data_IF_367042823008
#
_entry.id   IF_367042823008
#
_cell.length_a   1.000
_cell.length_b   1.000
_cell.length_c   1.000
_cell.angle_alpha   90.00
_cell.angle_beta   90.00
_cell.angle_gamma   90.00
#
_symmetry.space_group_name_H-M   'P 1'
#
loop_
_entity.id
_entity.type
_entity.pdbx_description
1 polymer ?
#
# COMPACT_ATOMS: atom_id res chain seq x y z
N UNK A 1 26.46 -33.98 -18.48
CA UNK A 1 26.18 -33.61 -19.62
C UNK A 1 24.83 -34.41 -19.84
N UNK A 2 23.61 -34.04 -19.19
CA UNK A 2 22.89 -34.85 -18.96
C UNK A 2 21.35 -33.60 -18.26
N UNK A 3 20.51 -33.07 -19.67
CA UNK A 3 19.74 -32.29 -19.60
C UNK A 3 18.51 -32.80 -18.61
N UNK A 4 18.02 -31.51 -17.89
CA UNK A 4 16.42 -31.47 -16.94
C UNK A 4 15.81 -31.51 -17.72
N UNK A 5 15.02 -31.68 -18.63
CA UNK A 5 13.66 -31.35 -19.24
C UNK A 5 12.68 -32.39 -19.27
N UNK A 6 12.11 -32.46 -17.81
CA UNK A 6 10.87 -32.91 -17.72
C UNK A 6 9.61 -31.72 -17.22
N UNK A 7 8.77 -31.56 -18.61
CA UNK A 7 7.90 -31.33 -18.37
C UNK A 7 6.77 -31.82 -17.43
N UNK A 8 6.49 -31.60 -16.68
CA UNK A 8 5.58 -32.33 -15.59
C UNK A 8 4.23 -31.86 -16.73
N UNK A 9 3.80 -32.76 -17.02
CA UNK A 9 2.13 -32.69 -17.59
C UNK A 9 1.48 -32.81 -16.46
N UNK A 10 0.45 -31.97 -15.81
CA UNK A 10 -0.51 -32.02 -14.97
C UNK A 10 -2.01 -32.80 -15.13
N UNK A 11 -2.09 -34.04 -14.38
CA UNK A 11 -3.14 -34.72 -14.49
C UNK A 11 -4.20 -34.25 -15.41
N UNK A 12 -5.20 -34.60 -15.91
CA UNK A 12 -6.22 -34.07 -16.93
C UNK A 12 -7.23 -34.10 -15.92
N UNK A 13 -7.45 -34.81 -14.69
CA UNK A 13 -8.70 -34.30 -13.93
C UNK A 13 -8.12 -33.24 -12.78
N UNK A 14 -6.91 -32.75 -12.78
CA UNK A 14 -6.95 -30.87 -11.99
C UNK A 14 -7.57 -30.00 -13.08
N UNK A 15 -7.55 -30.57 -14.51
CA UNK A 15 -8.14 -29.22 -15.41
C UNK A 15 -9.64 -29.70 -15.16
N UNK A 16 -9.98 -30.21 -14.50
CA UNK A 16 -11.72 -30.74 -14.77
C UNK A 16 -12.48 -30.29 -13.71
N UNK A 17 -11.53 -29.74 -12.44
CA UNK A 17 -12.22 -29.34 -11.22
C UNK A 17 -12.37 -28.07 -11.52
N UNK A 18 -12.29 -27.11 -12.41
CA UNK A 18 -12.43 -25.28 -12.14
C UNK A 18 -14.00 -25.77 -11.85
N UNK A 19 -14.05 -25.03 -9.84
CA UNK A 19 -15.16 -24.44 -9.79
C UNK A 19 -15.67 -23.58 -11.37
N UNK A 20 -16.99 -23.52 -11.03
CA UNK A 20 -17.80 -22.69 -11.95
C UNK A 20 -17.23 -21.00 -11.01
N UNK A 21 -17.09 -20.35 -12.41
CA UNK A 21 -16.33 -18.91 -12.04
C UNK A 21 -17.49 -17.83 -11.98
N UNK A 22 -17.87 -17.68 -9.91
CA UNK A 22 -18.91 -16.98 -9.93
C UNK A 22 -18.74 -15.44 -10.91
N UNK A 23 -20.25 -14.88 -11.30
CA UNK A 23 -20.54 -14.13 -12.57
C UNK A 23 -19.60 -12.65 -11.91
N UNK A 24 -18.45 -12.19 -12.66
CA UNK A 24 -18.11 -11.00 -11.98
C UNK A 24 -18.62 -9.85 -11.56
N UNK A 25 -18.83 -9.42 -10.52
CA UNK A 25 -20.05 -8.14 -10.22
C UNK A 25 -19.93 -7.13 -11.35
N UNK A 26 -21.19 -7.01 -11.84
CA UNK A 26 -21.20 -5.68 -12.77
C UNK A 26 -21.64 -4.65 -12.07
N UNK A 27 -20.14 -3.80 -11.92
CA UNK A 27 -20.67 -2.91 -11.57
C UNK A 27 -21.54 -1.71 -11.91
N UNK A 28 -22.64 -1.55 -11.28
CA UNK A 28 -23.54 -0.62 -11.84
C UNK A 28 -23.16 0.59 -11.32
N UNK A 29 -23.14 1.64 -11.91
CA UNK A 29 -22.24 3.28 -11.53
C UNK A 29 -24.02 3.55 -11.02
N UNK A 30 -23.49 3.34 -9.78
CA UNK A 30 -24.23 4.18 -8.70
C UNK A 30 -23.95 5.59 -8.62
N UNK A 31 -25.06 6.30 -9.20
CA UNK A 31 -24.77 7.79 -9.02
C UNK A 31 -23.81 8.33 -7.48
N UNK A 32 -22.77 8.76 -7.11
CA UNK A 32 -22.63 9.44 -6.11
C UNK A 32 -23.12 10.48 -6.46
N UNK A 33 -24.55 10.26 -4.90
CA UNK A 33 -24.32 11.44 -3.87
C UNK A 33 -23.43 11.46 -3.00
N UNK A 34 -23.40 12.48 -2.42
CA UNK A 34 -22.62 13.28 -1.69
C UNK A 34 -22.72 11.90 -0.38
N UNK A 35 -21.98 10.80 -0.81
CA UNK A 35 -21.83 10.03 0.84
C UNK A 35 -20.37 10.13 1.43
N UNK A 36 -20.90 10.34 2.99
CA UNK A 36 -20.03 10.92 3.41
C UNK A 36 -18.88 9.92 3.57
N UNK A 37 -17.02 10.24 3.68
CA UNK A 37 -16.19 9.22 3.88
C UNK A 37 -16.28 7.89 4.29
N UNK A 38 -16.13 6.66 4.09
CA UNK A 38 -16.16 5.66 4.88
C UNK A 38 -14.86 5.03 4.25
N UNK A 39 -14.35 4.63 5.32
CA UNK A 39 -12.64 4.00 4.80
C UNK A 39 -12.94 2.39 5.59
N UNK A 40 -12.54 1.44 4.65
CA UNK A 40 -12.08 0.29 5.00
C UNK A 40 -10.72 0.38 4.85
N UNK A 41 -10.32 -0.03 5.96
CA UNK A 41 -8.65 0.00 6.47
C UNK A 41 -8.25 -1.48 6.64
N UNK A 42 -7.72 -1.94 5.58
CA UNK A 42 -6.89 -3.40 5.23
C UNK A 42 -5.44 -3.37 6.37
N UNK A 43 -4.91 -4.00 6.68
CA UNK A 43 -4.17 -4.44 7.60
C UNK A 43 -3.29 -5.70 7.57
N UNK A 44 -2.25 -5.99 6.58
CA UNK A 44 -1.65 -7.01 6.40
C UNK A 44 -0.89 -7.06 8.00
N UNK A 45 -0.90 -8.20 8.54
CA UNK A 45 -0.16 -8.43 9.68
C UNK A 45 0.40 -9.85 9.97
N UNK A 46 1.43 -9.86 9.36
CA UNK A 46 2.26 -11.20 9.48
C UNK A 46 2.85 -11.76 11.34
N UNK A 47 2.69 -12.99 10.83
CA UNK A 47 2.52 -13.55 12.27
C UNK A 47 1.28 -13.46 13.61
N UNK A 48 0.10 -12.49 12.83
CA UNK A 48 -0.69 -12.07 13.67
C UNK A 48 -0.14 -11.00 14.69
N UNK A 49 1.20 -10.45 14.79
CA UNK A 49 1.74 -9.40 15.21
C UNK A 49 1.80 -8.22 14.77
N UNK A 50 1.47 -6.92 16.03
CA UNK A 50 1.06 -5.88 15.57
C UNK A 50 1.98 -5.16 16.45
N UNK A 51 2.91 -3.53 16.73
CA UNK A 51 3.15 -2.99 17.06
C UNK A 51 2.68 -2.38 18.17
N UNK A 52 3.11 -2.12 19.36
CA UNK A 52 2.67 -1.14 20.68
C UNK A 52 2.00 0.53 19.82
N UNK A 53 2.96 0.80 19.04
CA UNK A 53 2.55 2.41 18.30
C UNK A 53 1.27 2.46 17.01
N UNK A 54 1.92 1.32 16.69
CA UNK A 54 0.55 1.04 15.44
C UNK A 54 -0.66 0.40 16.22
N UNK A 55 -0.81 0.01 17.66
CA UNK A 55 -2.32 -0.35 18.17
C UNK A 55 -2.16 0.83 18.97
N UNK A 56 -1.98 1.85 19.25
CA UNK A 56 -2.26 3.49 20.03
C UNK A 56 -2.44 4.24 18.78
N UNK A 57 -1.99 4.25 17.64
CA UNK A 57 -2.57 5.11 16.70
C UNK A 57 -3.73 4.56 16.27
N UNK A 58 -4.47 3.39 16.13
CA UNK A 58 -5.25 2.76 15.40
C UNK A 58 -6.30 3.09 16.29
N UNK A 59 -6.37 2.71 17.72
CA UNK A 59 -7.48 3.49 18.53
C UNK A 59 -7.40 4.81 19.02
N UNK A 60 -6.91 5.57 18.60
CA UNK A 60 -6.81 6.90 18.61
C UNK A 60 -7.64 7.32 17.13
N UNK A 61 -7.18 6.95 16.28
CA UNK A 61 -7.97 6.91 14.56
C UNK A 61 -9.26 6.27 14.64
N UNK A 62 -9.46 5.79 15.63
CA UNK A 62 -10.84 5.18 15.78
C UNK A 62 -11.83 6.27 16.56
N UNK A 63 -10.85 6.83 17.26
CA UNK A 63 -11.78 7.95 18.31
C UNK A 63 -11.77 9.06 17.21
N UNK A 64 -10.88 9.43 16.61
CA UNK A 64 -10.79 10.83 15.72
C UNK A 64 -11.78 10.61 14.95
N UNK A 65 -11.99 9.36 14.23
CA UNK A 65 -12.85 9.06 13.19
C UNK A 65 -15.04 9.13 13.51
N UNK A 66 -14.59 8.55 14.56
CA UNK A 66 -16.06 8.78 15.32
C UNK A 66 -16.22 10.36 15.28
N UNK A 67 -15.69 11.30 15.75
CA UNK A 67 -15.96 12.63 16.06
C UNK A 67 -15.92 13.40 14.89
N UNK A 68 -15.54 12.85 13.94
CA UNK A 68 -15.20 13.36 12.35
C UNK A 68 -16.48 13.03 11.95
N UNK A 69 -17.24 12.04 11.94
CA UNK A 69 -18.24 11.27 11.08
C UNK A 69 -17.81 10.66 10.49
N UNK A 70 -16.73 10.25 10.26
CA UNK A 70 -16.13 8.68 9.11
C UNK A 70 -16.50 7.74 9.52
N UNK A 71 -16.95 6.55 8.81
CA UNK A 71 -17.10 5.18 9.16
C UNK A 71 -15.86 4.68 8.61
N UNK A 72 -15.09 4.03 9.74
CA UNK A 72 -14.35 3.10 9.66
C UNK A 72 -14.60 1.61 10.48
N UNK A 73 -13.73 0.59 8.89
CA UNK A 73 -14.17 -0.67 9.79
C UNK A 73 -12.64 -1.40 9.39
N UNK A 74 -12.10 -2.46 10.39
CA UNK A 74 -11.22 -2.71 10.26
C UNK A 74 -10.94 -3.95 9.76
N UNK A 75 -10.08 -4.95 8.63
CA UNK A 75 -9.84 -6.14 8.10
C UNK A 75 -8.70 -6.24 8.76
N UNK A 76 -8.04 -7.26 8.90
CA UNK A 76 -6.89 -7.77 9.46
C UNK A 76 -6.44 -8.86 8.39
N UNK A 77 -5.18 -9.52 7.69
CA UNK A 77 -4.94 -10.44 7.02
C UNK A 77 -3.70 -11.26 8.16
N UNK A 78 -3.90 -11.92 8.84
CA UNK A 78 -2.81 -12.75 9.47
C UNK A 78 -2.44 -14.30 9.29
N UNK A 79 -0.73 -14.14 9.08
CA UNK A 79 -0.10 -15.39 9.32
C UNK A 79 -0.06 -15.63 7.45
N UNK A 80 0.21 -14.39 6.57
CA UNK A 80 0.27 -14.68 5.09
C UNK A 80 1.47 -13.91 5.16
N UNK A 81 2.42 -14.86 4.75
CA UNK A 81 3.91 -14.88 4.05
C UNK A 81 4.48 -13.65 3.05
N UNK A 82 3.05 -13.82 2.25
CA UNK A 82 3.49 -13.05 1.15
C UNK A 82 2.80 -11.91 0.98
N UNK A 83 3.42 -10.39 1.48
CA UNK A 83 2.60 -9.32 1.28
C UNK A 83 1.95 -8.84 0.46
N UNK A 84 2.32 -8.76 -0.89
CA UNK A 84 1.51 -9.07 -2.46
C UNK A 84 0.01 -10.23 -2.32
N UNK A 85 -0.33 -11.58 -1.97
CA UNK A 85 -1.26 -11.76 -1.63
C UNK A 85 -2.57 -11.58 -0.21
N UNK A 86 -1.63 -10.91 0.67
CA UNK A 86 -2.50 -10.23 1.68
C UNK A 86 -3.02 -9.05 1.23
N UNK A 87 -2.86 -7.69 0.96
CA UNK A 87 -3.33 -7.00 -0.34
C UNK A 87 -4.35 -7.20 -1.26
N UNK A 88 -4.00 -8.05 -2.32
CA UNK A 88 -5.24 -8.67 -2.79
C UNK A 88 -6.28 -8.92 -2.08
N UNK A 89 -5.81 -9.81 -1.14
CA UNK A 89 -6.93 -10.47 -0.47
C UNK A 89 -7.99 -9.03 -0.08
N UNK A 90 -7.58 -8.51 0.60
CA UNK A 90 -7.62 -7.76 1.35
C UNK A 90 -8.54 -6.30 0.61
N UNK A 91 -7.75 -6.05 -0.55
CA UNK A 91 -8.87 -5.51 -1.92
C UNK A 91 -9.76 -6.33 -2.23
N UNK A 92 -9.94 -7.32 -2.48
CA UNK A 92 -10.79 -8.25 -2.44
C UNK A 92 -11.88 -8.19 -1.88
N UNK A 93 -11.73 -8.33 -0.71
CA UNK A 93 -12.88 -8.24 0.78
C UNK A 93 -13.45 -6.49 0.62
N UNK A 94 -12.28 -5.96 0.49
CA UNK A 94 -12.82 -4.54 0.27
C UNK A 94 -14.22 -4.39 -0.81
N UNK A 95 -13.56 -4.79 -1.93
CA UNK A 95 -14.87 -4.87 -2.86
C UNK A 95 -15.87 -5.74 -3.21
N UNK A 96 -15.88 -6.92 -1.90
CA UNK A 96 -17.06 -7.09 -1.44
C UNK A 96 -18.26 -6.08 -1.09
N UNK A 97 -18.05 -4.87 -0.22
CA UNK A 97 -18.35 -4.49 0.68
C UNK A 97 -18.94 -2.98 0.34
N UNK A 98 -19.72 -2.79 -1.07
CA UNK A 98 -19.76 -1.73 -2.24
C UNK A 98 -20.15 -0.67 -0.77
N UNK A 99 -20.23 -0.39 0.29
CA UNK A 99 -20.62 0.72 1.13
C UNK A 99 -19.53 1.49 1.58
N UNK A 100 -18.57 1.54 1.62
CA UNK A 100 -17.19 1.88 1.62
C UNK A 100 -16.57 2.86 0.33
N UNK A 101 -16.33 4.06 0.93
CA UNK A 101 -15.78 4.61 -0.51
C UNK A 101 -14.18 5.20 -0.30
N UNK A 102 -13.53 4.28 0.40
CA UNK A 102 -12.22 4.43 0.56
C UNK A 102 -11.44 2.82 1.31
N UNK A 103 -10.78 2.25 0.35
CA UNK A 103 -9.84 1.66 1.19
C UNK A 103 -8.25 2.51 1.50
N UNK A 104 -8.50 1.95 3.05
CA UNK A 104 -6.75 2.41 2.95
C UNK A 104 -5.76 0.83 3.60
N UNK A 105 -4.41 0.99 3.56
CA UNK A 105 -3.61 -0.36 4.07
C UNK A 105 -2.46 0.86 5.18
N UNK A 106 -2.62 0.32 6.49
CA UNK A 106 -1.45 0.51 7.23
C UNK A 106 -0.80 -0.74 7.45
N UNK A 107 0.24 -0.61 7.28
CA UNK A 107 1.30 -2.29 8.50
C UNK A 107 1.24 -2.14 9.39
N UNK A 108 0.96 -2.76 10.05
CA UNK A 108 0.82 -3.44 11.64
C UNK A 108 2.15 -2.55 12.39
N UNK A 109 3.02 -2.55 11.72
CA UNK A 109 4.37 -1.88 12.51
C UNK A 109 4.58 -0.20 11.95
N UNK A 110 3.65 0.45 11.32
CA UNK A 110 3.59 1.87 11.04
C UNK A 110 3.23 2.67 12.28
N UNK A 111 3.75 3.66 12.88
CA UNK A 111 3.51 4.30 14.23
C UNK A 111 2.73 5.65 13.37
N UNK A 112 1.80 6.16 13.50
CA UNK A 112 1.46 7.39 12.88
C UNK A 112 0.53 8.22 13.77
N UNK A 113 0.34 9.81 13.21
CA UNK A 113 -0.79 10.19 13.65
C UNK A 113 -2.23 10.33 13.80
N UNK A 114 -3.37 10.02 13.53
CA UNK A 114 -4.42 10.04 13.51
C UNK A 114 -4.79 11.03 12.73
N UNK A 115 -4.14 12.04 12.59
CA UNK A 115 -4.66 13.06 11.57
C UNK A 115 -4.43 13.12 10.20
N UNK A 116 -3.01 12.49 10.09
CA UNK A 116 -2.52 11.76 9.18
C UNK A 116 -3.01 11.09 8.04
N UNK A 117 -3.99 10.56 8.73
CA UNK A 117 -5.36 9.81 7.43
C UNK A 117 -6.35 10.79 7.23
N UNK A 118 -6.54 11.54 7.90
CA UNK A 118 -7.65 12.56 7.83
C UNK A 118 -6.95 13.63 6.98
N UNK A 119 -6.01 13.45 6.59
CA UNK A 119 -5.05 14.65 5.61
C UNK A 119 -5.08 14.39 4.22
N UNK A 120 -4.69 12.77 3.91
CA UNK A 120 -4.87 11.93 3.11
C UNK A 120 -6.71 12.06 2.56
N UNK A 121 -7.08 11.94 3.56
CA UNK A 121 -8.60 11.94 2.96
C UNK A 121 -9.68 13.19 2.58
N UNK A 122 -8.32 14.44 3.05
CA UNK A 122 -8.82 15.43 2.84
C UNK A 122 -8.30 15.94 1.55
N UNK A 123 -7.31 15.77 1.33
CA UNK A 123 -6.24 15.80 -0.38
C UNK A 123 -7.34 15.43 -1.26
N UNK A 124 -8.22 14.66 -1.18
CA UNK A 124 -9.18 13.90 -2.13
C UNK A 124 -8.80 13.46 -3.60
N UNK A 125 -7.49 12.76 -3.26
CA UNK A 125 -6.81 12.35 -4.84
C UNK A 125 -7.48 10.86 -4.54
N UNK A 126 -7.11 10.41 -6.14
CA UNK A 126 -7.97 8.54 -6.29
C UNK A 126 -6.63 8.12 -5.43
N UNK A 127 -5.38 8.33 -5.33
CA UNK A 127 -4.57 6.87 -4.87
C UNK A 127 -3.30 8.11 -4.00
N UNK A 128 -3.09 8.15 -2.40
CA UNK A 128 -2.48 9.09 -2.01
C UNK A 128 -1.78 8.11 -0.87
N UNK A 129 -0.25 8.53 -0.64
CA UNK A 129 0.55 7.38 0.17
C UNK A 129 0.94 8.99 1.12
N UNK A 130 1.13 8.56 2.49
CA UNK A 130 2.33 9.43 3.35
C UNK A 130 3.75 8.48 3.75
N UNK A 131 4.73 8.99 3.50
CA UNK A 131 6.00 8.49 3.42
C UNK A 131 6.63 8.48 5.00
N UNK A 132 7.38 6.99 4.93
CA UNK A 132 8.08 6.41 6.10
C UNK A 132 8.96 5.94 6.08
N UNK A 133 10.09 6.08 6.87
CA UNK A 133 11.34 5.47 6.52
C UNK A 133 11.65 4.09 6.25
N UNK A 134 12.57 3.48 5.80
CA UNK A 134 13.05 2.12 6.05
C UNK A 134 13.43 1.76 6.80
N UNK A 135 13.73 0.57 7.27
CA UNK A 135 14.23 -0.06 8.87
C UNK A 135 15.67 -0.22 8.62
N UNK A 136 16.32 0.77 7.79
CA UNK A 136 17.64 0.79 8.30
C UNK A 136 18.21 2.45 7.98
N UNK A 137 19.39 2.45 8.58
CA UNK A 137 20.38 3.26 8.70
C UNK A 137 22.05 3.75 7.74
N UNK A 138 21.61 4.65 6.97
CA UNK A 138 22.81 4.51 6.28
C UNK A 138 24.14 5.40 7.04
N UNK A 139 24.90 4.50 7.96
CA UNK A 139 25.60 4.96 8.62
C UNK A 139 26.95 5.29 7.89
N UNK A 140 27.12 4.92 6.77
CA UNK A 140 27.77 5.90 6.08
C UNK A 140 27.59 7.28 5.80
N UNK A 141 26.26 7.48 4.81
CA UNK A 141 25.80 8.87 4.86
C UNK A 141 25.89 9.90 6.52
N UNK A 142 25.38 9.56 7.74
CA UNK A 142 25.88 9.97 8.94
C UNK A 142 27.16 10.32 9.26
N UNK A 143 27.89 9.59 8.95
CA UNK A 143 29.68 9.54 9.30
C UNK A 143 29.99 10.87 8.00
N UNK A 144 29.68 10.77 6.66
CA UNK A 144 29.61 12.01 5.94
C UNK A 144 29.31 13.69 6.13
N UNK A 145 28.35 13.52 6.67
CA UNK A 145 27.17 14.60 7.38
C UNK A 145 28.02 15.28 8.52
N UNK A 146 28.51 14.06 9.73
CA UNK A 146 28.58 14.69 10.66
C UNK A 146 30.24 15.40 10.26
N UNK A 147 31.49 14.44 9.52
CA UNK A 147 32.65 15.11 9.34
C UNK A 147 32.46 16.60 8.75
N UNK A 148 31.17 16.83 7.67
CA UNK A 148 31.05 18.10 7.47
C UNK A 148 30.42 18.80 8.28
N UNK A 149 30.74 18.86 9.56
CA UNK A 149 29.88 19.66 10.49
C UNK A 149 28.83 20.21 10.50
N UNK A 150 27.45 19.06 10.00
CA UNK A 150 26.53 19.33 9.65
C UNK A 150 25.58 19.27 11.07
N UNK A 151 24.59 20.29 11.51
CA UNK A 151 24.07 20.27 12.74
C UNK A 151 22.44 20.08 12.81
N UNK A 152 22.53 19.11 11.60
CA UNK A 152 21.01 17.82 11.66
C UNK A 152 20.93 16.64 12.81
N UNK A 153 19.81 16.50 12.77
CA UNK A 153 19.65 15.60 14.08
C UNK A 153 20.41 14.18 13.59
N UNK A 154 21.11 13.20 14.44
CA UNK A 154 21.43 12.46 14.23
C UNK A 154 20.51 11.21 13.60
N UNK A 155 19.39 11.14 14.56
CA UNK A 155 18.73 9.98 14.65
C UNK A 155 17.77 10.14 12.67
N UNK A 156 18.05 11.61 12.12
CA UNK A 156 17.74 11.73 10.98
C UNK A 156 18.49 11.67 9.57
N UNK A 157 19.26 11.88 10.39
CA UNK A 157 20.63 11.98 9.06
C UNK A 157 21.22 11.19 8.08
N UNK A 158 20.90 9.56 8.24
CA UNK A 158 20.82 8.50 8.11
C UNK A 158 19.48 7.84 7.70
N UNK A 159 18.53 8.21 7.98
CA UNK A 159 17.13 7.82 7.02
C UNK A 159 17.57 7.41 5.56
N UNK A 160 16.53 6.15 5.29
CA UNK A 160 16.45 6.80 3.80
C UNK A 160 14.97 6.06 3.30
N UNK A 161 13.95 6.80 2.22
CA UNK A 161 12.71 6.38 2.11
C UNK A 161 12.25 5.56 0.81
N UNK A 162 11.30 4.65 1.08
CA UNK A 162 10.74 4.66 -0.42
C UNK A 162 9.71 5.07 -1.11
N UNK A 163 10.51 6.06 -2.17
CA UNK A 163 9.97 6.98 -2.44
C UNK A 163 10.96 7.26 -3.72
N UNK A 164 9.85 7.37 -4.95
CA UNK A 164 10.27 7.67 -6.73
C UNK A 164 10.01 9.06 -6.81
N UNK A 165 10.07 10.50 -6.34
CA UNK A 165 9.54 11.77 -6.98
C UNK A 165 9.38 11.83 -8.61
N UNK A 166 8.50 12.67 -9.05
CA UNK A 166 8.49 12.91 -10.38
C UNK A 166 8.93 13.98 -10.79
N UNK A 167 8.80 14.67 -9.97
CA UNK A 167 9.31 16.27 -9.15
C UNK A 167 9.66 16.33 -7.99
N UNK A 168 10.60 17.62 -7.84
CA UNK A 168 10.95 17.80 -6.24
C UNK A 168 9.89 19.09 -6.07
N UNK A 169 9.60 19.38 -6.21
CA UNK A 169 8.61 20.74 -5.78
C UNK A 169 7.42 20.18 -5.04
N UNK A 170 7.15 20.54 -4.16
CA UNK A 170 6.12 20.21 -3.03
C UNK A 170 5.22 20.69 -4.04
N UNK A 171 3.29 19.97 -3.93
CA UNK A 171 2.62 20.53 -4.57
C UNK A 171 2.05 21.71 -3.29
N UNK A 172 1.15 22.03 -3.58
CA UNK A 172 0.81 22.90 -2.10
C UNK A 172 -0.11 22.28 -0.76
N UNK A 173 0.34 22.30 0.21
CA UNK A 173 -0.02 21.80 1.52
C UNK A 173 1.34 20.27 1.70
N UNK A 174 2.48 20.27 0.86
CA UNK A 174 3.86 19.05 1.11
C UNK A 174 3.29 17.68 0.26
N UNK A 175 2.35 18.01 -0.25
CA UNK A 175 1.93 16.81 -1.34
C UNK A 175 2.79 16.97 -3.00
N UNK A 176 3.75 15.84 -3.28
CA UNK A 176 4.06 15.65 -4.39
C UNK A 176 3.72 14.55 -5.33
N UNK A 177 4.03 14.41 -6.95
CA UNK A 177 3.52 13.80 -7.78
C UNK A 177 4.77 12.33 -7.72
N UNK A 178 4.69 11.30 -7.25
CA UNK A 178 5.58 10.26 -7.49
C UNK A 178 5.36 8.99 -8.43
N UNK A 179 6.48 8.70 -8.80
CA UNK A 179 6.34 7.48 -9.41
C UNK A 179 6.54 6.23 -9.13
N UNK A 180 6.79 6.15 -8.00
CA UNK A 180 6.35 4.81 -6.90
C UNK A 180 6.66 5.35 -5.50
N UNK A 181 5.82 4.90 -5.06
CA UNK A 181 6.22 4.86 -2.66
C UNK A 181 5.73 3.88 -2.10
N UNK A 182 5.94 3.46 -1.23
CA UNK A 182 5.82 2.64 -0.72
C UNK A 182 4.27 2.16 -0.20
N UNK A 183 3.89 1.40 -0.10
CA UNK A 183 2.44 1.36 0.79
C UNK A 183 1.84 0.80 1.68
N UNK A 184 2.53 0.60 2.40
CA UNK A 184 1.96 0.44 4.12
C UNK A 184 1.67 2.03 4.71
N UNK A 185 1.45 2.80 4.15
CA UNK A 185 0.47 3.95 4.30
C UNK A 185 -0.37 4.41 3.39
N UNK A 186 -1.39 3.78 2.54
CA UNK A 186 -1.62 4.23 1.52
C UNK A 186 -3.34 4.13 1.58
N UNK A 187 -3.58 6.06 1.14
CA UNK A 187 -5.79 6.04 0.89
C UNK A 187 -5.63 5.55 -0.84
N UNK A 188 -6.29 4.85 -1.23
CA UNK A 188 -7.07 4.75 -2.12
C UNK A 188 -8.52 5.39 -2.43
N UNK A 189 -9.14 5.34 -3.33
CA UNK A 189 -10.79 5.71 -3.99
C UNK A 189 -10.95 4.17 -4.51
N UNK A 190 -12.22 3.90 -3.91
CA UNK A 190 -12.78 2.99 -4.48
C UNK A 190 -12.91 2.86 -6.52
N UNK A 191 -13.57 3.72 -6.70
CA UNK A 191 -13.73 4.28 -8.13
C UNK A 191 -12.10 3.86 -8.30
N UNK A 192 -11.08 3.76 -8.04
CA UNK A 192 -9.42 3.81 -8.68
C UNK A 192 -9.32 2.81 -8.78
N UNK A 193 -9.94 1.44 -7.83
CA UNK A 193 -9.53 0.09 -7.73
C UNK A 193 -10.18 -0.45 -8.50
N UNK A 194 -11.63 0.01 -8.70
CA UNK A 194 -12.74 -0.97 -9.90
C UNK A 194 -12.12 -0.60 -11.11
N UNK A 195 -11.29 0.68 -11.35
CA UNK A 195 -11.15 0.88 -13.18
C UNK A 195 -9.82 -0.25 -12.98
N UNK A 196 -8.77 -0.15 -12.05
CA UNK A 196 -7.68 -1.20 -12.12
C UNK A 196 -8.51 -2.70 -12.17
N UNK A 197 -9.10 -2.89 -11.54
CA UNK A 197 -9.53 -4.52 -11.66
C UNK A 197 -10.44 -4.50 -12.75
N UNK A 198 -11.18 -3.83 -13.62
CA UNK A 198 -11.57 -3.91 -14.82
C UNK A 198 -10.72 -3.96 -15.98
N UNK A 199 -9.69 -3.10 -16.20
CA UNK A 199 -8.46 -3.02 -16.76
C UNK A 199 -8.01 -4.14 -16.72
N UNK A 200 -7.41 -4.72 -15.68
CA UNK A 200 -6.15 -5.88 -15.21
C UNK A 200 -7.28 -7.77 -15.57
N UNK A 201 -8.44 -7.63 -15.42
CA UNK A 201 -9.03 -8.49 -15.14
C UNK A 201 -8.79 -10.22 -15.78
N UNK A 202 -8.32 -9.89 -17.15
CA UNK A 202 -7.68 -11.06 -17.69
C UNK A 202 -6.48 -11.47 -17.67
N UNK A 203 -5.74 -10.15 -17.35
CA UNK A 203 -4.09 -10.40 -17.35
C UNK A 203 -3.72 -11.00 -15.79
N UNK A 204 -4.22 -10.61 -14.53
CA UNK A 204 -3.69 -10.39 -13.83
C UNK A 204 -5.07 -11.36 -12.83
N UNK A 205 -6.03 -12.13 -13.21
CA UNK A 205 -6.80 -13.07 -12.52
C UNK A 205 -6.11 -14.33 -11.71
N UNK A 206 -6.47 -14.26 -10.53
CA UNK A 206 -5.34 -15.37 -9.72
C UNK A 206 -6.78 -16.05 -8.82
N UNK A 207 -6.48 -17.61 -8.69
CA UNK A 207 -7.53 -18.30 -7.81
C UNK A 207 -6.63 -18.31 -6.67
N UNK A 208 -7.70 -18.01 -5.60
CA UNK A 208 -6.71 -18.18 -4.09
C UNK A 208 -6.90 -19.45 -3.82
N UNK A 209 -5.67 -20.31 -3.15
CA UNK A 209 -5.71 -21.90 -2.88
C UNK A 209 -5.76 -21.42 -1.21
N UNK A 210 -5.73 -20.36 -0.64
CA UNK A 210 -5.47 -20.42 0.73
C UNK A 210 -6.83 -20.40 1.69
N UNK A 211 -6.50 -21.45 2.30
CA UNK A 211 -8.25 -22.07 3.19
C UNK A 211 -8.06 -21.34 4.16
N UNK A 212 -9.71 -20.54 4.34
CA UNK A 212 -9.80 -19.88 5.59
C UNK A 212 -10.05 -18.54 5.48
N UNK A 213 -9.55 -17.63 3.94
CA UNK A 213 -9.15 -16.24 4.08
C UNK A 213 -11.00 -16.11 3.48
N UNK A 214 -11.90 -17.22 2.89
CA UNK A 214 -13.39 -16.55 2.54
C UNK A 214 -12.86 -15.42 0.87
N UNK A 215 -12.26 -15.81 0.61
CA UNK A 215 -11.74 -15.17 -0.83
C UNK A 215 -11.40 -16.37 -1.61
N UNK A 216 -12.15 -16.45 -2.89
CA UNK A 216 -11.75 -17.60 -3.87
C UNK A 216 -10.77 -17.34 -5.25
N UNK A 217 -10.89 -15.94 -5.34
CA UNK A 217 -10.28 -15.00 -6.35
C UNK A 217 -9.75 -13.88 -6.32
N UNK A 218 -8.78 -13.17 -6.81
CA UNK A 218 -8.57 -11.89 -6.98
C UNK A 218 -8.39 -11.40 -7.87
N UNK A 219 -7.94 -10.08 -8.39
CA UNK A 219 -7.08 -9.75 -9.41
C UNK A 219 -6.13 -9.12 -8.56
N UNK A 220 -4.91 -9.35 -8.96
CA UNK A 220 -3.96 -9.29 -8.69
C UNK A 220 -2.80 -8.13 -8.80
N UNK A 221 -3.42 -7.21 -8.47
CA UNK A 221 -2.74 -5.70 -8.72
C UNK A 221 -1.74 -5.52 -7.94
N UNK A 222 -2.00 -5.90 -7.15
CA UNK A 222 -0.25 -6.49 -5.85
C UNK A 222 0.51 -7.11 -6.61
N UNK A 223 0.48 -8.10 -7.32
CA UNK A 223 1.38 -8.42 -7.90
C UNK A 223 2.87 -8.20 -8.08
N UNK A 224 3.86 -8.11 -7.33
CA UNK A 224 5.22 -8.42 -8.28
C UNK A 224 5.72 -8.30 -9.99
N UNK A 225 6.35 -7.46 -10.22
CA UNK A 225 6.38 -7.64 -11.89
C UNK A 225 7.66 -6.97 -12.02
N UNK A 226 8.45 -7.69 -13.48
CA UNK A 226 9.32 -7.08 -13.81
C UNK A 226 9.22 -6.19 -15.35
N UNK A 227 10.13 -4.89 -15.02
CA UNK A 227 9.79 -3.90 -15.46
C UNK A 227 10.28 -4.59 -17.30
N UNK A 228 9.88 -4.37 -18.10
CA UNK A 228 9.96 -4.30 -19.34
C UNK A 228 10.87 -3.60 -19.98
N UNK A 229 11.03 -2.23 -19.76
CA UNK A 229 11.86 -1.86 -20.25
C UNK A 229 13.71 -1.59 -19.15
N UNK A 230 12.93 -1.62 -18.75
CA UNK A 230 14.31 -1.21 -17.36
C UNK A 230 14.64 -2.56 -17.20
N UNK A 231 14.32 -3.37 -17.14
CA UNK A 231 14.85 -4.82 -15.96
C UNK A 231 14.66 -5.02 -14.86
N UNK A 232 14.24 -3.71 -13.83
CA UNK A 232 14.40 -3.98 -12.84
C UNK A 232 13.53 -4.94 -12.79
N UNK A 233 13.31 -5.42 -11.12
CA UNK A 233 12.12 -6.34 -10.85
C UNK A 233 11.74 -5.21 -9.63
N UNK A 234 10.58 -4.89 -9.73
CA UNK A 234 9.10 -4.05 -8.90
C UNK A 234 8.63 -5.09 -8.06
N UNK A 235 8.72 -4.39 -6.76
CA UNK A 235 7.91 -4.92 -5.53
C UNK A 235 6.53 -4.64 -5.45
N UNK A 236 5.78 -5.07 -4.92
CA UNK A 236 4.43 -5.18 -5.12
C UNK A 236 3.46 -3.74 -5.16
N UNK A 237 4.50 -2.95 -4.65
CA UNK A 237 3.96 -1.50 -4.48
C UNK A 237 4.81 -0.46 -5.46
N UNK A 238 5.53 -0.86 -5.55
CA UNK A 238 6.29 0.00 -6.90
C UNK A 238 5.15 -0.97 -8.13
N UNK A 239 5.25 -2.08 -8.32
CA UNK A 239 3.98 -2.70 -9.44
C UNK A 239 2.48 -2.16 -9.55
N UNK A 240 2.23 -1.86 -8.42
CA UNK A 240 0.67 -1.23 -8.35
C UNK A 240 1.13 -0.01 -8.16
N UNK A 241 1.69 0.87 -8.06
CA UNK A 241 2.25 2.45 -8.78
C UNK A 241 2.37 2.26 -10.03
N UNK A 242 3.15 1.98 -10.97
CA UNK A 242 3.10 1.32 -12.12
C UNK A 242 2.12 1.07 -12.74
N UNK A 243 0.86 0.30 -12.54
CA UNK A 243 -0.12 -0.44 -12.74
C UNK A 243 -1.21 0.81 -13.50
N UNK A 244 -1.36 1.41 -12.01
CA UNK A 244 -2.19 2.76 -11.74
C UNK A 244 -1.28 3.69 -13.17
N UNK A 245 -0.25 4.10 -12.68
CA UNK A 245 -0.05 5.09 -14.22
C UNK A 245 -0.13 4.40 -15.40
N UNK A 246 -0.47 2.99 -15.80
CA UNK A 246 -0.36 2.85 -17.04
C UNK A 246 -2.11 3.02 -17.93
N UNK A 247 -2.84 3.57 -16.77
CA UNK A 247 -4.03 3.14 -17.25
C UNK A 247 -4.95 4.77 -16.86
N UNK A 248 -3.33 6.06 -16.67
CA UNK A 248 -3.63 7.28 -16.65
C UNK A 248 -4.08 7.91 -15.15
N UNK A 249 -3.88 7.26 -14.18
CA UNK A 249 -3.63 7.34 -12.84
C UNK A 249 -2.70 8.10 -12.39
N UNK A 250 -2.97 8.97 -11.32
CA UNK A 250 -2.02 9.83 -10.95
C UNK A 250 -1.20 9.91 -9.18
N UNK A 251 -0.22 8.93 -8.73
CA UNK A 251 0.27 9.03 -7.38
C UNK A 251 0.57 9.66 -6.83
N UNK A 252 -0.08 10.14 -5.50
CA UNK A 252 0.45 11.07 -4.67
C UNK A 252 1.41 11.05 -3.50
N UNK A 253 2.24 11.76 -2.75
CA UNK A 253 2.89 11.49 -1.32
C UNK A 253 2.52 12.67 -0.97
N UNK A 254 2.74 12.51 0.28
CA UNK A 254 2.71 13.52 1.78
C UNK A 254 4.12 13.10 2.25
N UNK A 255 4.67 14.61 2.17
CA UNK A 255 6.29 14.26 2.35
C UNK A 255 6.40 15.28 3.82
N UNK A 256 5.27 15.61 4.31
CA UNK A 256 5.37 16.58 5.63
C UNK A 256 4.92 15.38 6.60
N UNK A 257 4.09 14.41 6.73
CA UNK A 257 3.28 13.80 7.66
C UNK A 257 4.40 12.84 8.47
N UNK A 258 5.46 12.72 9.71
CA UNK A 258 5.67 12.05 10.31
C UNK A 258 5.48 10.86 10.66
N UNK A 259 6.17 9.71 10.09
CA UNK A 259 5.83 8.59 10.35
C UNK A 259 6.68 7.59 10.93
N UNK A 260 6.30 6.40 12.12
CA UNK A 260 7.46 5.87 12.59
C UNK A 260 7.32 4.61 11.89
N UNK A 261 8.54 3.72 11.64
CA UNK A 261 8.59 2.06 10.91
C UNK A 261 9.23 1.39 12.11
N UNK A 262 8.61 0.37 12.56
CA UNK A 262 9.18 -0.56 13.75
C UNK A 262 9.78 -1.48 13.31
N UNK A 263 10.86 -2.11 13.47
CA UNK A 263 11.58 -3.17 13.43
C UNK A 263 12.34 -3.90 15.18
N UNK A 264 13.47 -4.05 14.51
CA UNK A 264 14.10 -4.38 15.62
C UNK A 264 14.91 -2.84 16.22
N UNK A 265 14.67 -2.01 15.47
CA UNK A 265 14.52 -0.66 15.88
C UNK A 265 13.35 0.11 15.58
N UNK A 266 13.53 1.09 16.34
CA UNK A 266 11.91 2.47 15.82
C UNK A 266 13.04 3.54 14.87
N UNK A 267 12.34 3.53 13.58
CA UNK A 267 12.71 4.20 12.29
C UNK A 267 11.58 5.50 12.60
N UNK A 268 11.96 6.81 12.99
CA UNK A 268 11.11 7.21 12.73
C UNK A 268 11.64 8.87 12.40
N UNK A 269 10.76 9.84 11.03
CA UNK A 269 11.26 11.02 10.66
C UNK A 269 10.41 11.20 9.49
N UNK A 270 10.31 12.43 8.95
CA UNK A 270 9.83 12.82 7.96
C UNK A 270 10.89 12.98 6.91
N UNK A 271 10.28 12.91 5.28
CA UNK A 271 11.09 13.11 4.89
C UNK A 271 11.48 14.77 4.04
N UNK A 272 10.79 15.77 4.81
CA UNK A 272 10.97 16.85 4.10
C UNK A 272 11.91 17.19 5.32
N UNK A 273 12.16 17.22 6.41
CA UNK A 273 13.03 17.63 7.28
C UNK A 273 14.37 17.16 6.44
N UNK A 274 14.63 16.17 5.66
CA UNK A 274 15.98 15.74 5.35
C UNK A 274 16.05 16.41 4.07
N UNK A 275 15.17 16.73 3.11
CA UNK A 275 15.34 17.68 1.81
C UNK A 275 15.87 18.92 2.18
N UNK A 276 15.18 19.91 2.87
CA UNK A 276 15.09 21.28 3.12
C UNK A 276 16.94 21.59 3.79
N UNK A 277 17.56 20.65 3.99
CA UNK A 277 19.07 20.73 4.83
C UNK A 277 20.07 20.77 3.48
N UNK A 278 20.26 20.52 2.47
CA UNK A 278 20.49 20.05 1.46
C UNK A 278 21.45 21.15 0.93
#
# INVERSE_FOLDING_TARGET
>A
MGGFTEIIELPDDIVAQRPAVAPTPVFTKTAIQSQKPSIFLGIPCYACMMTNSFAASLIALQALCAQRGVQIYMDFVGNESLIERARNILVKRFLQQPHFTHMMFIDADIGFNPQSVLRLLDFDKDCTSAVYPKKSINWGLVKEKVSKGSTEDIRQMGLDFNINPICNDPHDNGFIKVLDVATGFLLMKRGMIERMYEHYKEELFAVNDIQGQNVSDYIAIFACSIDKKTKRFLSEDYAFCRRWQEIGGDVWADITTPLSHTGNHVFSGNILERVSMG
#
